data_IF_041628164379
#
_entry.id   IF_041628164379
#
_cell.length_a   1.000
_cell.length_b   1.000
_cell.length_c   1.000
_cell.angle_alpha   90.00
_cell.angle_beta   90.00
_cell.angle_gamma   90.00
#
_symmetry.space_group_name_H-M   'P 1'
#
loop_
_entity.id
_entity.type
_entity.pdbx_description
1 polymer ?
#
# COMPACT_ATOMS: atom_id res chain seq x y z
N UNK A 1 -0.71 8.84 -9.49
CA UNK A 1 -0.05 7.85 -10.32
C UNK A 1 0.32 8.24 -11.45
N UNK A 2 1.24 8.41 -12.11
CA UNK A 2 1.66 8.17 -13.55
C UNK A 2 1.71 7.19 -14.27
N UNK A 3 2.38 6.70 -15.31
CA UNK A 3 2.33 5.43 -16.12
C UNK A 3 3.54 5.80 -15.77
N UNK A 4 4.81 6.16 -15.92
CA UNK A 4 6.19 6.38 -15.61
C UNK A 4 6.18 5.91 -14.10
N UNK A 5 5.40 6.46 -13.47
CA UNK A 5 5.74 5.96 -11.59
C UNK A 5 5.59 4.40 -11.38
N UNK A 6 4.63 3.90 -12.02
CA UNK A 6 3.96 2.50 -11.95
C UNK A 6 5.11 1.72 -12.45
N UNK A 7 6.24 1.91 -14.08
CA UNK A 7 6.82 1.25 -14.43
C UNK A 7 7.94 1.39 -13.63
N UNK A 8 8.32 2.35 -12.83
CA UNK A 8 9.49 2.64 -11.78
C UNK A 8 9.28 1.45 -10.73
N UNK A 9 7.85 1.54 -9.95
CA UNK A 9 7.60 0.42 -9.31
C UNK A 9 7.38 -0.53 -9.20
N UNK A 10 7.01 -1.04 -11.29
CA UNK A 10 7.46 -2.76 -11.25
C UNK A 10 8.55 -3.14 -11.64
N UNK A 11 9.93 -1.99 -12.06
CA UNK A 11 11.38 -2.28 -11.97
C UNK A 11 11.90 -2.75 -10.82
N UNK A 12 11.29 -1.86 -9.49
CA UNK A 12 12.02 -1.83 -8.30
C UNK A 12 11.56 -3.44 -7.55
N UNK A 13 10.16 -3.52 -8.09
CA UNK A 13 9.59 -5.08 -6.96
C UNK A 13 10.58 -6.22 -8.06
N UNK A 14 10.91 -6.63 -9.60
CA UNK A 14 11.47 -7.04 -10.45
C UNK A 14 12.76 -7.67 -10.20
N UNK A 15 13.32 -5.97 -9.58
CA UNK A 15 14.80 -6.47 -9.06
C UNK A 15 15.04 -7.35 -7.91
N UNK A 16 13.89 -6.72 -6.45
CA UNK A 16 14.01 -7.57 -5.33
C UNK A 16 13.26 -8.68 -5.45
N UNK A 17 12.51 -9.36 -7.10
CA UNK A 17 12.56 -10.79 -7.21
C UNK A 17 13.56 -11.55 -7.47
N UNK A 18 14.14 -11.21 -8.47
CA UNK A 18 15.60 -11.55 -8.75
C UNK A 18 16.71 -11.52 -7.75
N UNK A 19 16.95 -10.31 -7.08
CA UNK A 19 17.65 -10.40 -6.04
C UNK A 19 17.23 -11.88 -4.90
N UNK A 20 16.11 -12.13 -4.44
CA UNK A 20 15.83 -12.81 -3.72
C UNK A 20 15.46 -14.48 -4.37
N UNK A 21 16.12 -14.50 -5.94
CA UNK A 21 15.74 -15.92 -6.98
C UNK A 21 17.49 -16.51 -6.86
N UNK A 22 17.68 -15.10 -6.88
CA UNK A 22 19.72 -15.51 -7.54
C UNK A 22 20.74 -15.23 -5.99
N UNK A 23 20.24 -14.74 -4.79
CA UNK A 23 21.16 -14.56 -4.25
C UNK A 23 20.40 -15.00 -2.72
N UNK A 24 21.35 -15.81 -1.59
CA UNK A 24 20.81 -16.13 -0.37
C UNK A 24 20.48 -14.94 0.53
N UNK A 25 19.33 -15.02 1.42
CA UNK A 25 19.02 -13.76 2.27
C UNK A 25 20.04 -13.18 3.22
N UNK A 26 20.75 -14.21 3.57
CA UNK A 26 21.94 -13.90 4.71
C UNK A 26 23.09 -12.78 3.52
N UNK A 27 23.34 -13.32 2.30
CA UNK A 27 24.21 -12.71 1.88
C UNK A 27 23.47 -10.97 1.35
N UNK A 28 22.19 -10.97 1.46
CA UNK A 28 21.51 -9.73 1.17
C UNK A 28 21.85 -8.67 2.31
N UNK A 29 21.58 -9.34 2.93
CA UNK A 29 21.52 -8.85 4.22
C UNK A 29 22.88 -8.38 4.99
N UNK A 30 24.19 -9.15 4.18
CA UNK A 30 25.60 -8.99 4.45
C UNK A 30 25.92 -8.27 3.51
N UNK A 31 26.64 -8.82 2.67
CA UNK A 31 27.61 -8.35 1.76
C UNK A 31 27.22 -6.92 0.40
N UNK A 32 25.85 -7.16 0.67
CA UNK A 32 24.71 -6.36 -0.37
C UNK A 32 24.36 -5.58 0.67
N UNK A 33 23.91 -5.42 1.91
CA UNK A 33 23.69 -5.29 2.73
C UNK A 33 22.68 -3.39 2.54
N UNK A 34 23.81 -2.50 2.19
CA UNK A 34 23.07 -1.07 1.69
C UNK A 34 22.02 -1.17 0.66
N UNK A 35 23.13 -1.54 -0.67
CA UNK A 35 21.78 -1.59 -1.76
C UNK A 35 20.20 -2.55 -1.35
N UNK A 36 20.59 -3.57 -1.38
CA UNK A 36 19.23 -4.33 -0.38
C UNK A 36 18.64 -3.47 0.50
N UNK A 37 18.78 -2.70 1.34
CA UNK A 37 18.29 -1.84 2.41
C UNK A 37 17.70 -0.87 1.51
N UNK A 38 18.32 0.08 0.98
CA UNK A 38 17.74 0.93 -0.47
C UNK A 38 16.84 0.83 -0.94
N UNK A 39 16.95 -0.33 -2.04
CA UNK A 39 15.88 -1.09 -2.30
C UNK A 39 15.07 -1.50 -1.81
N UNK A 40 14.66 -1.88 -1.11
CA UNK A 40 13.51 -2.33 0.33
C UNK A 40 12.88 -0.87 0.67
N UNK A 41 13.30 0.05 0.61
CA UNK A 41 13.10 1.48 1.62
C UNK A 41 12.48 2.44 0.30
N UNK A 42 12.96 2.29 -0.87
CA UNK A 42 12.33 2.39 -2.62
C UNK A 42 10.74 2.04 -2.86
N UNK A 43 10.68 1.05 -2.43
CA UNK A 43 9.60 -0.01 -2.50
C UNK A 43 8.38 0.25 -1.47
N UNK A 44 9.21 0.17 0.02
CA UNK A 44 7.88 0.40 1.02
C UNK A 44 7.30 1.77 0.90
N UNK A 45 8.10 2.87 0.26
CA UNK A 45 8.06 4.40 0.31
C UNK A 45 7.02 4.44 -1.08
N UNK A 46 7.46 4.04 -2.00
CA UNK A 46 6.34 3.66 -3.62
C UNK A 46 5.22 3.27 -3.40
N UNK A 47 5.07 2.17 -2.44
CA UNK A 47 3.97 1.32 -1.65
C UNK A 47 2.91 2.01 -1.19
N UNK A 48 3.59 2.90 -0.64
CA UNK A 48 2.70 3.62 0.62
C UNK A 48 2.27 4.68 0.00
N UNK A 49 2.90 5.28 -0.82
CA UNK A 49 2.37 6.73 -2.32
C UNK A 49 1.12 6.17 -3.05
N UNK A 50 1.41 5.28 -3.50
CA UNK A 50 0.32 4.45 -4.23
C UNK A 50 -0.89 3.91 -3.20
N UNK A 51 -0.94 3.81 -2.00
CA UNK A 51 -2.01 2.95 -1.21
C UNK A 51 -2.32 4.52 -0.88
N UNK A 52 -1.55 5.62 -0.60
CA UNK A 52 -2.32 7.09 -0.32
C UNK A 52 -3.21 7.98 -1.33
N UNK A 53 -2.48 7.77 -2.69
CA UNK A 53 -2.87 8.32 -3.90
C UNK A 53 -4.45 8.35 -4.16
N UNK A 54 -4.54 5.94 -4.13
CA UNK A 54 -5.79 5.70 -4.29
C UNK A 54 -6.50 5.54 -3.76
N UNK A 55 -6.20 5.59 -2.03
CA UNK A 55 -7.22 6.02 -1.48
C UNK A 55 -7.77 7.09 -1.03
N UNK A 56 -7.24 8.52 -1.26
CA UNK A 56 -7.47 9.67 -0.93
C UNK A 56 -8.27 10.41 -2.45
N UNK A 57 -7.71 9.76 -3.36
CA UNK A 57 -8.07 10.25 -4.59
C UNK A 57 -9.94 10.47 -4.83
N UNK A 58 -9.78 12.17 -4.69
CA UNK A 58 -11.87 12.59 -4.39
C UNK A 58 -11.77 12.46 -3.61
N UNK A 59 -11.79 12.04 -2.10
CA UNK A 59 -12.05 12.44 -0.70
C UNK A 59 -12.50 13.32 -0.19
N UNK A 60 -13.47 13.39 0.06
CA UNK A 60 -13.87 15.19 0.61
C UNK A 60 -14.29 14.65 1.96
N UNK A 61 -13.84 15.40 3.35
CA UNK A 61 -14.61 15.32 4.60
C UNK A 61 -15.08 16.59 5.26
N UNK A 62 -16.12 16.65 5.44
CA UNK A 62 -16.67 17.85 6.39
C UNK A 62 -15.49 18.30 7.09
N UNK A 63 -15.06 19.73 7.70
CA UNK A 63 -14.37 20.22 8.68
C UNK A 63 -15.01 19.46 10.12
N UNK A 64 -16.22 19.83 10.77
CA UNK A 64 -16.50 19.51 11.41
C UNK A 64 -16.89 17.68 12.06
N UNK A 65 -16.78 16.95 11.25
CA UNK A 65 -16.64 15.43 11.26
C UNK A 65 -15.22 14.85 10.86
N UNK A 66 -14.09 15.36 10.94
CA UNK A 66 -12.74 15.38 10.55
C UNK A 66 -12.60 14.22 11.47
N UNK A 67 -12.10 14.53 12.24
CA UNK A 67 -12.19 14.06 13.40
C UNK A 67 -12.34 12.68 13.86
N UNK A 68 -13.70 12.50 13.82
CA UNK A 68 -14.67 10.80 14.07
C UNK A 68 -14.38 10.48 12.43
N UNK A 69 -14.33 11.25 11.55
CA UNK A 69 -13.94 10.29 10.32
C UNK A 69 -12.91 9.39 10.07
N UNK A 70 -11.59 10.78 10.70
CA UNK A 70 -10.41 10.16 10.75
C UNK A 70 -10.26 8.17 12.41
N UNK A 71 -10.99 8.95 12.88
CA UNK A 71 -10.99 7.64 14.19
C UNK A 71 -11.65 6.18 13.30
N UNK A 72 -12.75 6.45 12.35
CA UNK A 72 -13.57 5.34 12.07
C UNK A 72 -12.62 4.94 11.08
N UNK A 73 -11.97 5.64 10.25
CA UNK A 73 -11.22 5.19 9.00
C UNK A 73 -10.39 4.28 9.50
N UNK A 74 -8.84 5.34 10.00
CA UNK A 74 -8.42 4.05 10.92
C UNK A 74 -8.54 2.72 11.49
N UNK A 75 -9.78 2.68 12.15
CA UNK A 75 -10.11 1.53 13.02
C UNK A 75 -10.93 0.75 11.96
N UNK A 76 -11.15 1.08 11.39
CA UNK A 76 -11.49 0.25 10.16
C UNK A 76 -10.35 -0.48 8.84
N UNK A 77 -9.76 0.50 8.90
CA UNK A 77 -8.25 0.02 8.38
C UNK A 77 -7.54 -0.91 8.60
N UNK A 78 -7.60 -0.74 10.61
CA UNK A 78 -7.10 -1.89 11.06
C UNK A 78 -7.45 -3.16 11.50
N UNK A 79 -8.41 -3.16 10.95
CA UNK A 79 -9.45 -4.36 10.96
C UNK A 79 -9.61 -5.27 9.56
N UNK A 80 -9.34 -4.36 8.65
CA UNK A 80 -9.49 -5.02 7.60
C UNK A 80 -8.31 -5.82 7.25
N UNK A 81 -6.77 -5.65 7.71
CA UNK A 81 -5.69 -6.11 7.42
C UNK A 81 -5.00 -5.88 6.20
N UNK A 82 -5.64 -4.62 5.38
CA UNK A 82 -5.50 -3.94 3.97
C UNK A 82 -4.34 -3.87 4.03
N UNK A 83 -3.57 -3.44 4.90
CA UNK A 83 -2.08 -2.97 4.53
C UNK A 83 -0.91 -4.32 4.88
N UNK A 84 -1.40 -4.99 5.72
CA UNK A 84 -0.41 -5.94 5.21
C UNK A 84 -0.43 -7.19 4.57
N UNK A 85 -1.82 -7.16 4.17
CA UNK A 85 -1.97 -7.83 2.60
C UNK A 85 -0.83 -6.67 1.09
N UNK A 86 -0.99 -5.92 1.29
CA UNK A 86 -0.56 -5.01 0.39
C UNK A 86 1.26 -4.84 0.44
N UNK A 87 1.34 -4.85 2.11
CA UNK A 87 2.89 -4.91 2.17
C UNK A 87 3.09 -6.63 1.91
N UNK A 88 2.66 -7.86 1.86
CA UNK A 88 3.08 -9.06 1.20
C UNK A 88 2.96 -8.89 -0.12
N UNK A 89 1.71 -8.62 -0.99
CA UNK A 89 1.75 -8.35 -2.17
C UNK A 89 3.43 -7.89 -2.40
N UNK A 90 3.80 -6.84 -2.09
CA UNK A 90 5.16 -5.87 -2.63
C UNK A 90 6.48 -6.97 -1.65
N UNK A 91 6.41 -7.47 -1.05
CA UNK A 91 8.14 -7.85 -0.09
C UNK A 91 8.05 -8.84 -0.40
N UNK A 92 6.52 -9.96 -0.62
CA UNK A 92 6.70 -11.80 -0.66
C UNK A 92 6.18 -11.70 -2.20
N UNK A 93 5.29 -11.20 -2.50
CA UNK A 93 4.61 -11.98 -3.56
C UNK A 93 5.60 -10.86 -5.25
N UNK A 94 5.71 -9.67 -4.57
CA UNK A 94 6.16 -8.57 -5.04
C UNK A 94 5.66 -8.57 -7.08
N UNK A 95 4.54 -8.30 -6.46
CA UNK A 95 3.07 -8.06 -7.87
C UNK A 95 3.06 -6.82 -7.67
N UNK A 96 2.77 -5.76 -8.35
CA UNK A 96 2.56 -4.85 -8.61
C UNK A 96 0.91 -4.49 -8.58
N UNK A 97 0.34 -5.31 -9.54
CA UNK A 97 -0.98 -5.45 -9.65
C UNK A 97 -1.88 -5.87 -8.11
N UNK A 98 -1.74 -7.14 -8.08
CA UNK A 98 -2.01 -6.82 -5.84
C UNK A 98 -2.05 -6.04 -5.30
N UNK A 99 -0.75 -5.05 -5.60
CA UNK A 99 -0.96 -4.06 -4.57
C UNK A 99 -1.99 -2.99 -5.07
N UNK A 100 -1.79 -2.96 -6.51
CA UNK A 100 -3.24 -1.74 -7.24
C UNK A 100 -4.17 -2.27 -6.53
N UNK A 101 -4.85 -3.52 -6.66
CA UNK A 101 -5.84 -4.12 -5.90
C UNK A 101 -6.30 -3.65 -4.76
N UNK A 102 -5.56 -3.87 -4.05
CA UNK A 102 -5.46 -3.60 -2.39
C UNK A 102 -5.55 -1.90 -2.19
N UNK A 103 -5.12 -1.25 -2.89
CA UNK A 103 -5.25 0.04 -2.60
C UNK A 103 -6.58 0.29 -3.59
N UNK A 104 -7.10 -0.40 -4.35
CA UNK A 104 -8.82 -0.10 -4.47
C UNK A 104 -9.49 -0.53 -3.37
N UNK A 105 -9.47 -1.74 -2.45
CA UNK A 105 -9.98 -2.00 -1.26
C UNK A 105 -10.07 -1.06 -0.25
N UNK A 106 -8.82 -0.43 -0.09
CA UNK A 106 -8.61 0.45 0.44
C UNK A 106 -9.33 1.71 0.54
N UNK A 107 -9.37 2.30 -0.59
CA UNK A 107 -10.28 3.46 -0.92
C UNK A 107 -11.74 2.93 -0.78
N UNK A 108 -12.42 2.15 -1.17
CA UNK A 108 -13.48 1.22 -0.49
C UNK A 108 -13.92 1.41 0.60
N UNK A 109 -12.68 1.39 1.90
CA UNK A 109 -13.33 1.37 3.01
C UNK A 109 -13.11 2.97 3.31
N UNK A 110 -12.02 3.35 2.93
CA UNK A 110 -12.20 5.09 3.18
C UNK A 110 -13.39 5.32 2.82
N UNK A 111 -13.69 5.30 1.65
CA UNK A 111 -15.01 6.05 1.04
C UNK A 111 -16.50 5.74 1.31
N UNK A 112 -15.97 4.54 1.99
CA UNK A 112 -17.32 4.17 2.50
C UNK A 112 -17.60 4.68 3.90
N UNK A 113 -16.69 4.51 4.66
CA UNK A 113 -17.18 5.51 5.98
C UNK A 113 -17.55 7.01 5.95
N UNK A 114 -16.67 7.52 4.55
CA UNK A 114 -16.83 9.11 4.78
C UNK A 114 -18.10 9.24 4.13
N UNK A 115 -18.60 8.66 3.18
CA UNK A 115 -20.14 8.53 2.42
C UNK A 115 -21.22 8.08 3.70
N UNK A 116 -20.86 7.67 4.71
CA UNK A 116 -21.55 7.02 5.70
C UNK A 116 -22.76 5.75 4.99
N UNK A 117 -21.85 4.75 4.90
CA UNK A 117 -22.47 3.79 4.56
C UNK A 117 -24.01 3.41 5.54
N UNK A 118 -25.32 4.03 4.62
CA UNK A 118 -26.63 3.99 5.37
C UNK A 118 -26.73 2.51 5.48
N UNK A 119 -26.55 2.37 6.88
CA UNK A 119 -26.78 0.92 7.74
C UNK A 119 -28.31 1.54 8.16
N UNK A 120 -29.42 0.94 6.75
CA UNK A 120 -30.56 0.66 7.38
C UNK A 120 -30.65 0.10 8.73
N UNK A 121 -31.41 1.06 9.39
CA UNK A 121 -32.44 0.40 10.48
C UNK A 121 -33.62 -0.31 10.20
N UNK A 122 -32.89 -1.73 10.70
CA UNK A 122 -34.27 -2.56 10.76
C UNK A 122 -34.45 -3.24 11.78
#
# INVERSE_FOLDING_TARGET
>A
MTEHRLNEYRSLLDSLKRNKENVPLETLKTKYRKSYEQLTQSIQSMTREILQDVALDGLQIERAEADQKYLEINSAIKKSGIMKKASQAAFIQQDADLVLEYAGQLREIVHGIVKGCEKNAG
#
